data_IF_978915197676
#
_entry.id   IF_978915197676
#
_cell.length_a   1.000
_cell.length_b   1.000
_cell.length_c   1.000
_cell.angle_alpha   90.00
_cell.angle_beta   90.00
_cell.angle_gamma   90.00
#
_symmetry.space_group_name_H-M   'P 1'
#
loop_
_entity.id
_entity.type
_entity.pdbx_description
1 polymer ?
#
# COMPACT_ATOMS: atom_id res chain seq x y z
N UNK A 1 10.84 15.77 5.06
CA UNK A 1 10.03 14.80 4.38
C UNK A 1 9.96 14.10 3.07
N UNK A 2 10.32 12.81 2.79
CA UNK A 2 10.11 12.21 1.26
C UNK A 2 8.64 12.71 0.47
N UNK A 3 9.11 12.85 -0.57
CA UNK A 3 7.64 12.54 -1.35
C UNK A 3 7.78 11.44 -2.19
N UNK A 4 6.44 10.78 -2.56
CA UNK A 4 6.32 9.70 -3.09
C UNK A 4 4.97 9.85 -3.86
N UNK A 5 5.51 9.00 -5.27
CA UNK A 5 4.30 8.37 -6.01
C UNK A 5 3.58 7.49 -5.28
N UNK A 6 2.39 7.50 -4.65
CA UNK A 6 1.52 5.99 -4.27
C UNK A 6 0.71 5.58 -5.26
N UNK A 7 0.91 4.17 -5.32
CA UNK A 7 -0.30 3.13 -6.31
C UNK A 7 -0.83 2.35 -4.97
N UNK A 8 -2.34 3.24 -5.06
CA UNK A 8 -2.63 1.65 -4.06
C UNK A 8 -3.54 0.95 -4.45
N UNK A 9 -3.63 -0.44 -4.44
CA UNK A 9 -4.05 -1.26 -5.27
C UNK A 9 -4.92 -2.25 -3.99
N UNK A 10 -6.31 -2.20 -4.39
CA UNK A 10 -7.37 -2.87 -3.49
C UNK A 10 -7.55 -4.36 -4.35
N UNK A 11 -7.18 -5.87 -3.80
CA UNK A 11 -7.82 -6.60 -4.45
C UNK A 11 -8.92 -7.50 -3.03
N UNK A 12 -10.26 -7.58 -3.98
CA UNK A 12 -11.12 -7.98 -3.46
C UNK A 12 -11.56 -9.45 -3.60
N UNK A 13 -11.21 -10.45 -2.65
CA UNK A 13 -10.97 -11.87 -2.94
C UNK A 13 -12.83 -12.69 -2.61
N UNK A 14 -13.41 -11.77 -3.28
CA UNK A 14 -15.15 -12.16 -3.49
C UNK A 14 -15.15 -13.07 -4.51
N UNK A 15 -15.98 -13.99 -3.98
CA UNK A 15 -16.59 -15.15 -4.55
C UNK A 15 -16.63 -15.42 -6.27
N UNK A 16 -17.19 -14.29 -6.32
CA UNK A 16 -17.29 -14.31 -8.82
C UNK A 16 -16.79 -13.44 -9.29
N UNK A 17 -15.97 -12.14 -8.50
CA UNK A 17 -15.41 -11.35 -9.36
C UNK A 17 -14.47 -10.66 -8.32
N UNK A 18 -13.25 -10.90 -9.62
CA UNK A 18 -11.81 -10.30 -8.95
C UNK A 18 -11.67 -9.05 -9.16
N UNK A 19 -12.42 -8.04 -8.46
CA UNK A 19 -12.51 -6.24 -8.36
C UNK A 19 -11.24 -6.05 -8.57
N UNK A 20 -10.40 -5.42 -9.09
CA UNK A 20 -9.29 -4.61 -8.45
C UNK A 20 -9.55 -3.05 -8.76
N UNK A 21 -9.41 -2.11 -7.52
CA UNK A 21 -9.08 -1.28 -7.37
C UNK A 21 -7.93 -0.37 -7.67
N UNK A 22 -7.68 0.71 -8.12
CA UNK A 22 -6.18 0.75 -7.76
C UNK A 22 -6.63 2.37 -7.88
N UNK A 23 -5.76 3.23 -6.96
CA UNK A 23 -6.06 4.60 -6.84
C UNK A 23 -4.55 4.94 -7.03
N UNK A 24 -4.04 6.58 -7.66
CA UNK A 24 -2.86 6.92 -7.96
C UNK A 24 -3.09 8.32 -6.86
N UNK A 25 -2.14 8.48 -6.14
CA UNK A 25 -1.91 10.08 -5.37
C UNK A 25 0.05 10.19 -4.93
N UNK A 26 -0.41 11.42 -5.16
CA UNK A 26 1.20 12.21 -4.51
C UNK A 26 1.10 12.18 -2.76
N UNK A 27 2.25 11.56 -2.07
CA UNK A 27 1.92 11.96 -0.89
C UNK A 27 3.26 12.34 -0.47
N UNK A 28 3.53 12.91 1.16
CA UNK A 28 5.00 12.91 1.44
C UNK A 28 4.63 12.20 2.75
N UNK A 29 5.79 11.43 3.14
CA UNK A 29 5.93 10.89 4.32
C UNK A 29 7.16 10.64 4.51
N UNK A 30 8.00 10.17 6.31
CA UNK A 30 9.19 10.36 6.67
C UNK A 30 9.23 8.52 6.26
N UNK A 31 8.21 7.92 6.51
CA UNK A 31 7.75 6.54 6.87
C UNK A 31 7.10 5.77 6.06
N UNK A 32 6.99 5.08 4.80
CA UNK A 32 5.96 4.51 4.41
C UNK A 32 5.20 3.61 5.20
N UNK A 33 6.21 2.49 5.72
CA UNK A 33 5.53 1.58 6.60
C UNK A 33 4.34 2.16 7.68
N UNK A 34 4.81 3.43 7.99
CA UNK A 34 4.34 4.01 9.23
C UNK A 34 2.42 4.16 8.29
N UNK A 35 3.00 5.31 7.29
CA UNK A 35 1.95 5.91 6.85
C UNK A 35 0.45 4.91 6.19
N UNK A 36 1.39 3.60 6.23
CA UNK A 36 0.19 2.33 5.89
C UNK A 36 -0.58 1.89 7.63
N UNK A 37 0.31 1.97 8.03
CA UNK A 37 -0.35 1.49 9.38
C UNK A 37 -1.43 2.07 9.73
N UNK A 38 -1.23 3.62 9.39
CA UNK A 38 -1.62 4.78 10.23
C UNK A 38 -3.43 4.92 9.66
N UNK A 39 -2.67 4.39 7.75
CA UNK A 39 -4.60 4.65 7.05
C UNK A 39 -5.06 3.34 7.50
N UNK A 40 -4.50 1.79 8.31
CA UNK A 40 -5.26 1.00 8.40
C UNK A 40 -5.81 0.21 10.00
N UNK A 41 -5.76 1.38 10.43
CA UNK A 41 -5.78 1.87 12.09
C UNK A 41 -6.78 1.33 12.47
N UNK A 42 -7.07 0.15 13.70
CA UNK A 42 -7.48 -0.28 14.23
C UNK A 42 -8.55 -1.70 13.71
N UNK A 43 -7.56 -2.01 12.56
CA UNK A 43 -7.82 -3.64 12.02
C UNK A 43 -6.32 -4.21 12.04
N UNK A 44 -6.55 -5.30 12.25
CA UNK A 44 -5.63 -6.82 12.26
C UNK A 44 -5.07 -6.63 10.89
N UNK A 45 -4.16 -6.66 10.63
CA UNK A 45 -3.66 -6.62 9.00
C UNK A 45 -2.05 -7.08 9.37
N UNK A 46 -1.93 -7.92 8.66
CA UNK A 46 -0.24 -9.06 8.20
C UNK A 46 0.13 -7.70 7.59
N UNK A 47 1.38 -7.12 7.74
CA UNK A 47 2.04 -5.94 7.13
C UNK A 47 3.71 -6.62 6.33
N UNK A 48 3.37 -7.06 4.86
CA UNK A 48 4.83 -7.61 4.97
C UNK A 48 5.66 -6.41 3.58
N UNK A 49 6.79 -5.96 4.13
CA UNK A 49 7.34 -4.66 3.23
C UNK A 49 8.17 -5.31 2.08
N UNK A 50 8.47 -4.83 1.16
CA UNK A 50 9.46 -5.67 0.30
C UNK A 50 9.97 -3.85 -0.22
N UNK A 51 11.53 -3.74 -0.65
CA UNK A 51 12.30 -3.18 -1.52
C UNK A 51 12.53 -3.28 -2.58
N UNK A 52 12.42 -2.41 -3.56
CA UNK A 52 12.72 -2.61 -5.29
C UNK A 52 13.80 -1.45 -5.54
N UNK A 53 13.64 -1.52 -6.85
CA UNK A 53 15.04 -0.74 -7.03
C UNK A 53 14.36 0.47 -7.17
N UNK A 54 15.74 1.40 -7.06
CA UNK A 54 15.68 3.07 -7.23
C UNK A 54 14.92 3.37 -5.97
N UNK A 55 14.98 2.73 -4.44
CA UNK A 55 14.21 3.24 -3.37
C UNK A 55 12.69 2.86 -3.72
N UNK A 56 12.42 2.44 -4.28
CA UNK A 56 10.86 2.05 -4.53
C UNK A 56 10.51 1.02 -3.06
N UNK A 57 9.45 1.10 -2.57
CA UNK A 57 8.97 0.11 -1.24
C UNK A 57 7.64 0.04 -1.46
N UNK A 58 7.26 -1.41 -1.54
CA UNK A 58 6.29 -2.19 -1.65
C UNK A 58 5.61 -2.39 -0.21
N UNK A 59 4.72 -2.05 0.10
CA UNK A 59 3.89 -2.85 1.35
C UNK A 59 2.95 -3.68 1.06
N UNK A 60 2.82 -4.94 1.37
CA UNK A 60 1.36 -5.16 1.38
C UNK A 60 0.79 -5.58 2.90
N UNK A 61 -0.62 -5.68 2.55
CA UNK A 61 -0.92 -5.49 3.61
C UNK A 61 -2.79 -6.31 3.86
N UNK A 62 -3.05 -7.56 4.44
CA UNK A 62 -4.08 -8.32 3.92
C UNK A 62 -4.83 -8.46 5.20
N UNK A 63 -5.90 -8.52 5.41
CA UNK A 63 -6.99 -8.84 6.73
C UNK A 63 -8.36 -9.08 5.93
N UNK A 64 -8.72 -9.96 6.61
CA UNK A 64 -9.92 -10.81 6.13
C UNK A 64 -10.58 -10.62 4.70
N UNK A 65 -9.68 -10.98 4.03
CA UNK A 65 -10.22 -11.47 2.47
C UNK A 65 -9.78 -10.40 1.55
N UNK A 66 -9.24 -9.33 2.50
CA UNK A 66 -8.55 -7.85 1.32
C UNK A 66 -7.56 -8.18 0.97
N UNK A 67 -6.77 -7.63 0.08
CA UNK A 67 -5.34 -7.69 0.02
C UNK A 67 -5.14 -5.94 -0.91
N UNK A 68 -4.47 -5.78 -0.01
CA UNK A 68 -4.10 -4.28 -0.37
C UNK A 68 -2.89 -3.88 -0.76
N UNK A 69 -2.21 -3.04 -1.18
CA UNK A 69 -0.98 -3.10 -2.07
C UNK A 69 -0.53 -1.58 -1.90
N UNK A 70 0.44 -1.13 -1.45
CA UNK A 70 0.68 0.03 -1.56
C UNK A 70 2.14 0.17 -2.23
N UNK A 71 2.36 0.77 -3.73
CA UNK A 71 3.33 0.81 -4.04
C UNK A 71 4.01 2.34 -4.04
N UNK A 72 5.26 2.49 -3.52
CA UNK A 72 5.71 4.03 -3.03
C UNK A 72 7.26 4.07 -3.60
N UNK A 73 6.75 4.95 -5.01
CA UNK A 73 8.25 5.49 -5.75
C UNK A 73 8.53 6.59 -5.72
N UNK A 74 9.69 7.24 -4.84
CA UNK A 74 9.99 8.32 -4.69
C UNK A 74 10.31 9.05 -5.99
N UNK A 75 9.55 10.23 -5.85
CA UNK A 75 9.94 11.55 -6.72
C UNK A 75 10.83 12.63 -6.60
N UNK A 76 12.04 12.20 -7.25
CA UNK A 76 12.58 13.77 -7.53
C UNK A 76 12.72 14.94 -7.50
#
# INVERSE_FOLDING_TARGET
MAEYELVHEIQNLCRNKQMRDVFFEEIQCDDPVEYVRRKLQGKQVEITVSEGIGGSITVYAGADGLNQKFLFTPID
#
